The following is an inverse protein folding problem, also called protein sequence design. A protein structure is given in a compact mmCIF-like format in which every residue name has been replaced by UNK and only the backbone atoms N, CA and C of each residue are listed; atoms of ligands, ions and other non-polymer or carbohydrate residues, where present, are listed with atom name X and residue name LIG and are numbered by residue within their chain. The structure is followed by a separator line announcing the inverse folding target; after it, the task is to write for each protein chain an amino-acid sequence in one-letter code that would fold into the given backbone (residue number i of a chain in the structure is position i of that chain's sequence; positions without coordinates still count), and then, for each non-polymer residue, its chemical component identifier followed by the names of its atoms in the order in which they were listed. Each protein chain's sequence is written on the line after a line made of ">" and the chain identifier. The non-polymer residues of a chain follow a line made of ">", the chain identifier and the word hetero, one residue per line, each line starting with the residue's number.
data_IF_261807539165
#
_entry.id   IF_261807539165
#
_cell.length_a   1.000
_cell.length_b   1.000
_cell.length_c   1.000
_cell.angle_alpha   90.00
_cell.angle_beta   90.00
_cell.angle_gamma   90.00
#
_symmetry.space_group_name_H-M   'P 1'
#
loop_
_entity.id
_entity.type
_entity.pdbx_description
1 polymer ?
#
# COMPACT_ATOMS: atom_id res chain seq x y z
N UNK A 1 1.44 -49.99 -16.09
CA UNK A 1 2.79 -49.14 -16.36
C UNK A 1 1.74 -48.21 -16.98
N UNK A 2 1.62 -46.63 -16.54
CA UNK A 2 1.17 -45.30 -17.21
C UNK A 2 2.35 -44.88 -17.35
N UNK A 3 2.63 -44.48 -18.67
CA UNK A 3 3.62 -43.34 -19.03
C UNK A 3 3.07 -41.95 -18.38
N UNK A 4 3.72 -41.39 -17.58
CA UNK A 4 3.56 -39.86 -17.21
C UNK A 4 4.28 -39.08 -18.22
N UNK A 5 3.14 -38.63 -18.72
CA UNK A 5 4.26 -36.89 -19.88
C UNK A 5 4.75 -36.58 -19.28
N UNK A 6 5.77 -35.61 -20.46
CA UNK A 6 6.32 -34.86 -19.71
C UNK A 6 6.04 -33.72 -19.00
N UNK A 7 6.38 -32.65 -17.78
CA UNK A 7 5.64 -31.83 -17.42
C UNK A 7 5.62 -30.51 -18.35
N UNK A 8 4.43 -29.79 -18.44
CA UNK A 8 4.05 -28.62 -19.69
C UNK A 8 4.74 -27.58 -18.65
N UNK A 9 6.19 -27.12 -19.29
CA UNK A 9 6.35 -25.77 -18.83
C UNK A 9 5.33 -24.83 -19.03
N UNK A 10 4.91 -24.09 -17.85
CA UNK A 10 4.34 -23.09 -17.94
C UNK A 10 5.00 -21.62 -18.71
N UNK A 11 3.71 -20.91 -19.67
CA UNK A 11 4.11 -19.49 -20.25
C UNK A 11 4.40 -18.86 -19.10
N UNK A 12 5.77 -17.92 -19.31
CA UNK A 12 6.63 -17.25 -18.64
C UNK A 12 5.22 -15.64 -18.85
N UNK A 13 4.34 -14.84 -18.42
CA UNK A 13 3.56 -14.05 -17.91
C UNK A 13 4.33 -12.71 -18.92
N UNK A 14 4.20 -12.70 -19.99
CA UNK A 14 4.04 -11.65 -21.37
C UNK A 14 4.50 -10.25 -20.61
N UNK A 15 4.03 -10.09 -19.77
CA UNK A 15 4.52 -8.34 -19.00
C UNK A 15 5.76 -8.95 -18.23
N UNK A 16 5.97 -9.68 -17.83
CA UNK A 16 7.50 -9.78 -16.90
C UNK A 16 8.80 -9.81 -17.82
N UNK A 17 8.06 -10.10 -19.72
CA UNK A 17 9.42 -10.14 -20.71
C UNK A 17 9.47 -8.62 -20.92
N UNK A 18 8.55 -8.19 -21.08
CA UNK A 18 8.69 -6.72 -21.09
C UNK A 18 9.50 -5.63 -20.02
N UNK A 19 9.08 -5.81 -18.73
CA UNK A 19 9.45 -5.38 -17.63
C UNK A 19 10.77 -5.42 -17.77
N UNK A 20 11.27 -6.88 -18.30
CA UNK A 20 13.00 -7.23 -18.31
C UNK A 20 13.94 -6.47 -19.24
N UNK A 21 12.97 -6.39 -20.32
CA UNK A 21 13.85 -5.59 -21.80
C UNK A 21 13.45 -4.67 -21.21
N UNK A 22 12.73 -3.68 -20.61
CA UNK A 22 12.71 -2.57 -20.00
C UNK A 22 14.09 -2.22 -19.21
N UNK A 23 14.03 -2.72 -18.44
CA UNK A 23 15.10 -2.55 -17.66
C UNK A 23 16.80 -2.60 -18.11
N UNK A 24 16.95 -3.47 -19.20
CA UNK A 24 17.45 -4.11 -19.80
C UNK A 24 17.89 -2.65 -20.74
N UNK A 25 17.00 -1.80 -21.25
CA UNK A 25 17.22 -0.89 -22.47
C UNK A 25 17.69 0.32 -21.26
N UNK A 26 17.13 0.67 -20.14
CA UNK A 26 17.50 1.52 -19.09
C UNK A 26 18.94 1.55 -18.32
N UNK A 27 19.51 0.16 -18.62
CA UNK A 27 20.53 -0.79 -17.93
C UNK A 27 21.93 0.33 -19.04
N UNK A 28 21.55 -0.14 -20.51
CA UNK A 28 22.53 -0.05 -21.24
C UNK A 28 22.44 1.71 -21.85
N UNK A 29 21.45 2.33 -21.30
CA UNK A 29 20.88 4.23 -21.13
C UNK A 29 21.79 4.88 -20.56
N UNK A 30 22.15 3.91 -18.93
CA UNK A 30 22.50 4.62 -17.90
C UNK A 30 24.23 4.43 -18.38
N UNK A 31 24.80 2.94 -18.94
CA UNK A 31 26.33 2.80 -19.02
C UNK A 31 26.63 3.92 -20.45
N UNK A 32 25.73 4.36 -21.54
CA UNK A 32 26.63 4.70 -22.12
C UNK A 32 26.44 6.45 -21.56
N UNK A 33 25.84 6.86 -20.67
CA UNK A 33 25.24 8.22 -19.78
C UNK A 33 27.12 7.88 -19.16
N UNK A 34 27.34 7.23 -18.28
CA UNK A 34 28.24 6.80 -17.67
C UNK A 34 29.87 6.85 -18.69
N UNK A 35 29.66 6.13 -19.41
CA UNK A 35 30.55 5.98 -20.47
C UNK A 35 31.26 7.79 -21.05
N UNK A 36 30.19 8.19 -21.72
CA UNK A 36 30.37 9.94 -21.76
C UNK A 36 31.07 10.60 -20.58
N UNK A 37 30.34 10.56 -19.70
CA UNK A 37 30.82 11.18 -18.62
C UNK A 37 32.66 10.51 -18.26
N UNK A 38 32.74 9.19 -18.12
CA UNK A 38 34.18 9.21 -18.04
C UNK A 38 35.54 9.53 -19.13
N UNK A 39 34.51 9.64 -20.32
CA UNK A 39 35.83 10.09 -21.37
C UNK A 39 35.72 11.55 -20.96
N UNK A 40 34.66 12.45 -20.82
CA UNK A 40 34.88 13.43 -20.67
C UNK A 40 35.71 14.19 -19.31
N UNK A 41 35.91 13.48 -18.38
CA UNK A 41 36.65 13.49 -17.30
C UNK A 41 38.27 12.87 -17.29
N UNK A 42 38.08 11.93 -18.46
CA UNK A 42 39.93 11.77 -18.89
C UNK A 42 40.43 12.37 -19.48
N UNK A 43 39.44 13.25 -20.98
CA UNK A 43 40.26 14.36 -21.31
C UNK A 43 40.81 15.71 -20.90
N UNK A 44 41.99 15.81 -20.68
CA UNK A 44 42.63 17.18 -20.72
C UNK A 44 41.36 18.23 -20.79
N UNK A 45 40.98 19.15 -20.32
CA UNK A 45 39.83 20.07 -20.76
C UNK A 45 40.41 21.03 -22.17
N UNK A 46 40.34 20.36 -23.54
CA UNK A 46 40.45 20.52 -24.38
C UNK A 46 39.70 21.31 -25.22
N UNK A 47 39.91 23.06 -25.41
CA UNK A 47 39.65 23.72 -25.94
C UNK A 47 39.26 23.61 -27.84
N UNK A 48 38.76 22.53 -27.91
CA UNK A 48 38.79 21.99 -28.94
C UNK A 48 36.90 21.90 -29.25
N UNK A 49 36.51 22.98 -30.14
CA UNK A 49 34.63 23.27 -30.35
C UNK A 49 34.41 22.06 -31.03
N UNK A 50 35.13 20.79 -30.97
CA UNK A 50 34.86 19.84 -31.75
C UNK A 50 34.24 18.93 -30.90
N UNK A 51 34.93 18.54 -29.56
CA UNK A 51 34.50 17.78 -28.67
C UNK A 51 33.36 18.30 -27.39
N UNK A 52 32.92 19.96 -27.73
CA UNK A 52 32.10 20.31 -26.64
C UNK A 52 31.33 19.93 -27.94
N UNK A 53 30.89 20.15 -29.14
CA UNK A 53 29.89 20.16 -30.01
C UNK A 53 29.20 18.71 -29.92
N UNK A 54 30.37 17.26 -29.71
CA UNK A 54 30.33 15.97 -29.13
C UNK A 54 29.74 15.95 -28.28
N UNK A 55 29.81 16.54 -27.07
CA UNK A 55 29.67 16.23 -25.29
C UNK A 55 27.63 16.84 -25.44
N UNK A 56 27.09 17.96 -26.22
CA UNK A 56 26.59 18.64 -26.53
C UNK A 56 25.50 17.80 -27.20
N UNK A 57 25.85 16.93 -28.18
CA UNK A 57 25.04 16.26 -29.11
C UNK A 57 24.61 14.71 -27.90
N UNK A 58 25.68 14.23 -28.06
CA UNK A 58 25.58 13.10 -27.05
C UNK A 58 24.27 13.34 -25.69
N UNK A 59 24.47 14.82 -25.41
CA UNK A 59 23.21 14.97 -24.30
C UNK A 59 22.03 15.04 -24.88
N UNK A 60 21.59 15.70 -25.81
CA UNK A 60 20.48 16.02 -26.67
C UNK A 60 20.12 14.33 -27.60
N UNK A 61 20.91 13.41 -27.49
CA UNK A 61 20.79 11.80 -27.72
C UNK A 61 20.12 11.73 -26.75
N UNK A 62 20.93 11.96 -25.42
CA UNK A 62 20.28 10.82 -23.98
C UNK A 62 19.17 11.75 -24.00
N UNK A 63 18.86 13.05 -24.07
CA UNK A 63 17.72 13.37 -23.87
C UNK A 63 16.86 12.83 -24.71
N UNK A 64 16.48 12.86 -25.25
CA UNK A 64 15.59 12.12 -27.29
C UNK A 64 15.68 11.03 -26.35
N UNK A 65 16.86 9.97 -25.87
CA UNK A 65 16.29 8.39 -25.41
C UNK A 65 15.57 8.83 -24.33
N UNK A 66 15.84 9.40 -23.59
CA UNK A 66 14.66 9.88 -21.87
C UNK A 66 13.04 10.20 -22.27
N UNK A 67 12.57 10.78 -23.31
CA UNK A 67 11.86 11.06 -24.00
C UNK A 67 10.89 9.48 -24.25
N UNK A 68 12.05 8.91 -25.08
CA UNK A 68 11.22 7.89 -25.67
C UNK A 68 10.96 6.91 -24.35
N UNK A 69 11.48 6.91 -23.61
CA UNK A 69 11.38 6.16 -22.04
C UNK A 69 10.51 6.34 -21.72
N UNK A 70 9.87 7.48 -21.54
CA UNK A 70 8.80 8.47 -20.85
C UNK A 70 7.58 7.79 -21.67
N UNK A 71 7.48 8.11 -22.54
CA UNK A 71 6.42 7.70 -23.96
C UNK A 71 6.18 6.01 -23.76
N UNK A 72 6.99 5.26 -23.73
CA UNK A 72 6.84 3.56 -23.45
C UNK A 72 6.28 3.56 -22.40
N UNK A 73 6.48 4.42 -21.12
CA UNK A 73 6.49 3.69 -20.25
C UNK A 73 4.72 4.50 -20.05
N UNK A 74 4.29 5.59 -20.34
CA UNK A 74 3.13 6.02 -20.57
C UNK A 74 2.41 5.23 -21.66
N UNK A 75 2.51 4.73 -22.30
CA UNK A 75 2.17 3.68 -23.32
C UNK A 75 1.48 2.15 -22.45
N UNK A 76 2.60 1.86 -21.76
CA UNK A 76 2.60 0.63 -21.16
C UNK A 76 1.20 0.58 -19.75
N UNK A 77 1.24 1.94 -19.32
CA UNK A 77 0.34 2.23 -17.99
C UNK A 77 -0.84 2.66 -18.47
N UNK A 78 -1.37 3.04 -20.01
CA UNK A 78 -2.44 3.07 -20.62
C UNK A 78 -2.86 1.87 -21.11
N UNK A 79 -2.36 0.73 -21.05
CA UNK A 79 -2.89 -0.46 -21.52
C UNK A 79 -2.96 -1.42 -20.33
N UNK A 80 -2.30 -1.09 -19.10
CA UNK A 80 -3.02 -2.02 -18.16
C UNK A 80 -4.72 -0.90 -17.84
N UNK A 81 -4.65 0.19 -18.00
CA UNK A 81 -6.22 0.68 -17.53
C UNK A 81 -6.71 0.21 -18.18
N UNK A 82 -6.61 -0.28 -19.97
CA UNK A 82 -7.33 -1.04 -20.92
C UNK A 82 -7.38 -2.48 -20.59
N UNK A 83 -6.87 -3.08 -19.81
CA UNK A 83 -6.96 -4.53 -19.25
C UNK A 83 -7.71 -4.18 -18.32
N UNK A 84 -7.39 -3.55 -17.03
CA UNK A 84 -8.42 -3.74 -16.13
C UNK A 84 -9.81 -3.13 -16.50
N UNK A 85 -10.12 -2.20 -17.40
CA UNK A 85 -11.49 -1.91 -18.07
C UNK A 85 -12.11 -3.11 -18.79
N UNK A 86 -11.08 -3.85 -19.65
CA UNK A 86 -11.50 -5.14 -20.80
C UNK A 86 -11.93 -6.44 -19.16
N UNK A 87 -11.24 -6.55 -17.81
CA UNK A 87 -11.80 -7.20 -17.08
C UNK A 87 -12.56 -7.38 -16.05
N UNK A 88 -13.03 -5.89 -15.93
CA UNK A 88 -14.40 -5.32 -15.34
C UNK A 88 -15.92 -5.30 -16.37
N UNK A 89 -15.47 -5.42 -17.46
CA UNK A 89 -16.76 -5.43 -19.12
C UNK A 89 -16.88 -6.83 -18.59
N UNK A 90 -15.69 -7.86 -18.78
CA UNK A 90 -15.94 -9.29 -18.68
C UNK A 90 -17.04 -10.10 -17.08
N UNK A 91 -16.54 -9.19 -16.69
CA UNK A 91 -16.96 -9.60 -14.99
C UNK A 91 -18.34 -9.53 -14.92
N UNK A 92 -18.66 -8.03 -15.53
CA UNK A 92 -19.87 -7.53 -15.26
C UNK A 92 -21.02 -8.71 -16.57
N UNK A 93 -20.34 -8.77 -17.51
CA UNK A 93 -20.94 -9.74 -18.48
C UNK A 93 -21.20 -11.23 -17.93
N UNK A 94 -20.38 -12.04 -17.06
CA UNK A 94 -20.60 -13.15 -16.41
C UNK A 94 -21.70 -13.06 -15.48
N UNK A 95 -21.53 -11.58 -14.76
CA UNK A 95 -22.91 -11.58 -13.90
C UNK A 95 -24.02 -11.57 -14.54
N UNK A 96 -24.41 -10.89 -15.56
CA UNK A 96 -25.06 -10.58 -16.10
C UNK A 96 -25.58 -11.94 -16.81
N UNK A 97 -24.81 -12.54 -17.06
CA UNK A 97 -25.12 -14.19 -17.48
C UNK A 97 -25.94 -15.04 -16.44
N UNK A 98 -25.08 -15.02 -15.30
CA UNK A 98 -25.98 -15.65 -13.86
C UNK A 98 -26.97 -15.53 -13.76
N UNK A 99 -26.97 -13.86 -13.61
CA UNK A 99 -28.52 -13.54 -13.15
C UNK A 99 -29.76 -13.98 -14.28
N UNK A 100 -28.99 -13.55 -15.46
CA UNK A 100 -30.28 -13.97 -16.87
C UNK A 100 -30.44 -15.89 -16.49
N UNK A 101 -29.45 -16.60 -16.21
CA UNK A 101 -29.64 -17.93 -15.80
C UNK A 101 -30.75 -18.34 -14.69
N UNK A 102 -30.43 -17.56 -13.84
CA UNK A 102 -31.44 -17.68 -12.50
C UNK A 102 -32.49 -17.26 -12.25
N UNK A 103 -33.07 -16.11 -13.54
CA UNK A 103 -34.14 -15.48 -13.57
C UNK A 103 -34.96 -16.16 -14.54
N UNK A 104 -34.37 -17.37 -15.17
CA UNK A 104 -35.33 -17.83 -16.81
C UNK A 104 -36.08 -19.28 -15.98
N UNK A 105 -36.18 -19.17 -15.31
CA UNK A 105 -36.78 -20.63 -15.28
C UNK A 105 -37.20 -21.65 -16.37
N UNK A 106 -36.17 -22.80 -16.73
CA UNK A 106 -36.29 -23.65 -17.57
C UNK A 106 -36.22 -23.21 -19.00
N UNK A 107 -36.36 -21.88 -19.05
CA UNK A 107 -36.75 -20.92 -20.67
C UNK A 107 -36.21 -20.26 -21.35
N UNK A 108 -34.61 -19.53 -20.56
CA UNK A 108 -33.94 -18.82 -21.20
C UNK A 108 -34.14 -19.41 -23.52
N UNK A 109 -34.25 -18.08 -23.84
CA UNK A 109 -34.22 -18.89 -25.88
C UNK A 109 -32.57 -18.89 -25.88
N UNK A 110 -31.99 -19.86 -26.83
CA UNK A 110 -30.75 -20.14 -27.22
C UNK A 110 -30.32 -19.41 -27.79
N UNK A 111 -31.37 -18.18 -28.86
CA UNK A 111 -30.36 -17.51 -29.49
C UNK A 111 -29.78 -16.00 -28.31
N UNK A 112 -30.30 -16.19 -27.26
CA UNK A 112 -29.71 -14.92 -26.16
C UNK A 112 -28.70 -15.40 -25.21
N UNK A 113 -28.44 -17.14 -25.38
CA UNK A 113 -27.20 -17.76 -24.35
C UNK A 113 -25.93 -17.22 -25.80
N UNK A 114 -26.41 -17.43 -26.73
CA UNK A 114 -25.34 -17.50 -28.20
C UNK A 114 -24.85 -15.76 -28.20
N UNK A 115 -26.18 -15.01 -28.14
CA UNK A 115 -25.35 -13.63 -28.39
C UNK A 115 -24.57 -13.12 -26.82
N UNK A 116 -24.64 -13.52 -25.78
CA UNK A 116 -23.95 -13.44 -24.85
C UNK A 116 -22.57 -14.18 -24.51
N UNK A 117 -22.76 -15.26 -25.45
CA UNK A 117 -21.08 -15.98 -25.28
C UNK A 117 -20.29 -15.44 -26.65
N UNK A 118 -21.25 -14.93 -27.36
CA UNK A 118 -20.02 -13.79 -28.53
C UNK A 118 -19.80 -12.59 -28.10
N UNK A 119 -20.36 -12.21 -27.15
CA UNK A 119 -19.90 -10.81 -26.61
C UNK A 119 -18.72 -11.36 -25.70
N UNK A 120 -18.92 -12.11 -24.76
CA UNK A 120 -17.56 -12.68 -23.97
C UNK A 120 -16.43 -13.11 -24.94
N UNK A 121 -16.76 -13.70 -26.29
CA UNK A 121 -15.56 -14.06 -26.32
C UNK A 121 -15.04 -13.05 -27.69
N UNK A 122 -16.12 -11.81 -28.17
CA UNK A 122 -15.40 -10.28 -28.15
C UNK A 122 -14.84 -9.91 -27.55
N UNK A 123 -14.84 -9.79 -26.61
CA UNK A 123 -14.03 -8.88 -25.33
C UNK A 123 -12.57 -9.93 -24.74
N UNK A 124 -12.80 -10.98 -24.90
CA UNK A 124 -11.84 -11.97 -25.09
C UNK A 124 -10.63 -11.56 -26.30
N UNK A 125 -11.13 -11.77 -26.88
CA UNK A 125 -10.59 -11.41 -28.32
C UNK A 125 -9.61 -9.94 -28.27
N UNK A 126 -10.40 -8.62 -28.01
CA UNK A 126 -9.88 -7.57 -27.14
C UNK A 126 -8.73 -7.65 -26.34
N UNK A 127 -9.07 -8.35 -25.48
CA UNK A 127 -8.18 -8.19 -24.08
C UNK A 127 -6.94 -8.83 -24.58
N UNK A 128 -6.80 -9.51 -25.52
CA UNK A 128 -5.72 -10.28 -26.03
C UNK A 128 -4.89 -9.20 -26.78
N UNK A 129 -5.97 -8.71 -27.75
CA UNK A 129 -5.00 -7.79 -28.83
C UNK A 129 -4.59 -6.65 -28.14
N UNK A 130 -4.78 -6.22 -26.95
CA UNK A 130 -4.33 -5.29 -26.37
C UNK A 130 -2.92 -5.83 -25.33
N UNK A 131 -3.19 -6.89 -25.51
CA UNK A 131 -2.05 -8.08 -24.50
C UNK A 131 -0.76 -7.90 -25.71
N UNK A 132 -1.35 -8.35 -26.39
CA UNK A 132 -0.55 -8.35 -27.87
C UNK A 132 0.62 -7.34 -28.46
N UNK A 133 -0.32 -6.22 -28.13
CA UNK A 133 -0.10 -4.46 -28.73
C UNK A 133 1.33 -4.15 -27.57
N UNK A 134 0.63 -4.51 -26.32
CA UNK A 134 1.78 -3.47 -25.28
C UNK A 134 2.91 -4.68 -25.77
N UNK A 135 3.22 -5.79 -25.99
CA UNK A 135 4.55 -6.70 -26.10
C UNK A 135 4.71 -6.01 -27.38
N UNK A 136 4.10 -5.79 -28.25
CA UNK A 136 4.78 -4.90 -29.82
C UNK A 136 5.58 -3.49 -29.46
N UNK A 137 4.92 -2.61 -28.49
CA UNK A 137 5.32 -1.47 -27.95
C UNK A 137 6.71 -1.94 -27.08
N UNK A 138 6.89 -2.78 -26.46
CA UNK A 138 8.38 -2.84 -26.12
C UNK A 138 9.40 -3.91 -27.18
N UNK A 139 9.18 -4.46 -28.56
CA UNK A 139 9.57 -4.72 -29.09
C UNK A 139 10.87 -4.33 -30.19
N UNK A 140 10.73 -3.39 -30.24
CA UNK A 140 11.43 -2.36 -31.52
C UNK A 140 12.68 -1.91 -31.45
N UNK A 141 13.38 -2.37 -30.51
CA UNK A 141 15.15 -2.05 -29.96
C UNK A 141 16.19 -3.40 -29.74
N UNK A 142 16.30 -3.24 -30.71
CA UNK A 142 16.96 -4.93 -30.77
C UNK A 142 17.96 -4.95 -31.83
N UNK A 143 19.54 -4.29 -32.12
CA UNK A 143 20.78 -4.51 -32.93
C UNK A 143 21.45 -5.59 -32.39
N UNK A 144 22.04 -6.43 -32.91
CA UNK A 144 22.77 -7.13 -32.70
C UNK A 144 24.30 -6.49 -31.99
N UNK A 145 24.90 -7.28 -30.66
CA UNK A 145 26.34 -6.68 -30.43
C UNK A 145 26.63 -7.83 -29.43
N UNK A 146 27.22 -9.56 -29.82
CA UNK A 146 28.28 -9.86 -29.07
C UNK A 146 29.65 -9.33 -28.70
N UNK A 147 29.74 -9.32 -27.93
CA UNK A 147 30.89 -8.61 -26.54
C UNK A 147 31.13 -9.55 -25.20
N UNK A 148 32.48 -9.95 -25.32
CA UNK A 148 32.89 -11.22 -24.25
C UNK A 148 32.71 -10.37 -23.00
N UNK A 149 32.20 -10.83 -21.44
CA UNK A 149 32.68 -10.97 -20.65
C UNK A 149 34.05 -11.21 -20.23
N UNK A 150 34.93 -10.24 -19.87
CA UNK A 150 36.50 -10.28 -18.33
C UNK A 150 36.10 -9.90 -17.08
N UNK A 151 36.06 -11.08 -16.56
CA UNK A 151 36.00 -11.11 -14.92
C UNK A 151 37.01 -10.29 -14.16
N UNK A 152 36.99 -10.00 -13.20
CA UNK A 152 37.82 -9.19 -12.01
C UNK A 152 37.29 -9.14 -11.20
N UNK A 153 37.58 -9.75 -10.50
CA UNK A 153 36.93 -9.88 -8.47
C UNK A 153 38.17 -8.90 -7.68
N UNK A 154 37.77 -8.58 -6.97
CA UNK A 154 38.84 -7.42 -6.28
C UNK A 154 37.68 -7.55 -4.81
N UNK A 155 37.95 -8.75 -3.89
CA UNK A 155 37.54 -8.54 -2.61
C UNK A 155 38.36 -7.36 -1.28
N UNK A 156 38.04 -6.79 -0.95
CA UNK A 156 38.67 -5.95 0.08
C UNK A 156 37.71 -6.59 1.34
N UNK A 157 38.54 -6.93 2.50
CA UNK A 157 38.28 -6.72 4.04
C UNK A 157 38.24 -5.57 4.56
N UNK A 158 37.32 -5.20 5.14
CA UNK A 158 37.59 -4.22 6.44
C UNK A 158 37.21 -4.52 7.71
N UNK A 159 38.56 -4.11 8.76
CA UNK A 159 38.47 -4.45 10.15
C UNK A 159 37.34 -4.03 10.90
N UNK A 160 36.62 -4.87 11.40
CA UNK A 160 35.56 -4.62 12.82
C UNK A 160 36.79 -4.06 13.92
N UNK A 161 36.49 -3.20 14.49
CA UNK A 161 37.05 -2.39 15.47
C UNK A 161 36.13 -2.63 16.81
N UNK A 162 36.55 -2.99 18.14
CA UNK A 162 35.36 -3.46 19.08
C UNK A 162 34.90 -2.17 19.63
N UNK A 163 33.76 -1.84 20.00
CA UNK A 163 33.10 -0.88 21.16
C UNK A 163 32.79 -1.64 22.79
N UNK A 164 33.65 -0.20 23.25
CA UNK A 164 33.74 -0.57 24.67
C UNK A 164 32.03 -0.16 25.40
N UNK A 165 31.61 -1.13 25.89
CA UNK A 165 30.55 -0.68 26.68
C UNK A 165 30.74 -0.48 28.04
N UNK A 166 29.61 1.17 28.16
CA UNK A 166 30.10 1.22 29.67
C UNK A 166 28.44 1.03 30.02
N UNK A 167 28.96 0.77 31.60
CA UNK A 167 27.62 0.22 32.53
C UNK A 167 26.62 1.56 32.97
N UNK A 168 25.10 1.44 32.63
CA UNK A 168 24.36 2.23 32.62
C UNK A 168 24.09 2.10 34.14
N UNK A 169 23.71 3.04 35.02
CA UNK A 169 23.50 3.53 36.81
C UNK A 169 22.17 3.07 36.66
N UNK A 170 21.24 2.28 37.60
CA UNK A 170 19.87 2.51 37.95
C UNK A 170 19.55 3.71 38.91
N UNK A 171 18.40 4.30 38.24
CA UNK A 171 17.32 5.01 38.98
C UNK A 171 16.63 4.74 40.18
N UNK A 172 16.43 5.14 41.30
CA UNK A 172 15.86 4.69 42.19
C UNK A 172 14.13 4.35 41.66
N UNK A 173 13.64 3.57 42.50
CA UNK A 173 12.08 2.98 42.49
C UNK A 173 11.63 3.86 43.49
N UNK A 174 10.49 4.79 43.47
CA UNK A 174 9.86 5.62 44.28
C UNK A 174 7.84 5.28 44.03
N UNK A 175 7.65 4.44 45.22
CA UNK A 175 6.59 4.11 45.43
C UNK A 175 5.50 4.54 46.66
N UNK A 176 4.31 5.01 45.83
CA UNK A 176 3.20 5.40 46.45
C UNK A 176 1.78 5.06 45.46
N UNK A 177 0.99 4.34 46.21
CA UNK A 177 -0.36 3.88 45.56
C UNK A 177 -1.26 5.29 46.19
N UNK A 178 -2.89 5.26 44.97
CA UNK A 178 -3.87 5.10 46.24
C UNK A 178 -4.78 4.18 45.90
N UNK A 179 -5.64 3.82 46.80
CA UNK A 179 -6.75 2.80 47.52
C UNK A 179 -8.25 3.24 46.28
N UNK A 180 -8.53 2.45 45.70
CA UNK A 180 -10.06 2.54 45.31
C UNK A 180 -11.09 2.06 46.17
N UNK A 181 -11.72 2.42 46.69
CA UNK A 181 -12.90 1.55 47.37
C UNK A 181 -14.11 1.04 46.13
N UNK A 182 -15.00 0.13 46.36
CA UNK A 182 -16.15 -0.56 45.96
C UNK A 182 -17.31 0.35 45.71
N UNK A 183 -17.99 0.14 44.39
CA UNK A 183 -19.46 0.44 44.27
C UNK A 183 -20.39 -0.92 44.35
N UNK A 184 -21.43 0.02 44.00
CA UNK A 184 -22.86 -1.88 44.94
C UNK A 184 -22.78 -2.28 43.30
N UNK A 185 -23.37 -3.62 43.34
CA UNK A 185 -24.27 -4.05 42.17
C UNK A 185 -25.83 -4.02 42.55
N UNK A 186 -26.43 -3.56 41.03
CA UNK A 186 -27.81 -3.58 40.56
C UNK A 186 -28.15 -4.71 39.74
N UNK A 187 -29.30 -4.95 41.00
CA UNK A 187 -30.13 -6.13 39.97
C UNK A 187 -31.15 -6.31 39.21
N UNK A 188 -31.30 -6.90 38.19
CA UNK A 188 -32.67 -6.57 37.48
C UNK A 188 -32.33 -7.41 36.08
N UNK A 189 -33.72 -8.61 36.34
CA UNK A 189 -34.72 -8.80 35.56
C UNK A 189 -34.28 -9.70 34.09
N UNK A 190 -34.43 -10.84 34.23
CA UNK A 190 -34.93 -11.84 32.86
C UNK A 190 -36.18 -11.48 32.31
N UNK A 191 -36.26 -11.93 31.42
CA UNK A 191 -37.30 -12.16 30.43
C UNK A 191 -37.10 -12.89 29.01
N UNK A 192 -37.65 -14.25 29.59
CA UNK A 192 -38.00 -15.19 28.46
C UNK A 192 -39.15 -14.40 27.29
N UNK A 193 -38.45 -15.07 26.20
CA UNK A 193 -39.36 -15.02 25.10
C UNK A 193 -38.59 -15.77 23.60
N UNK A 194 -39.24 -17.16 23.91
CA UNK A 194 -39.18 -18.31 22.84
C UNK A 194 -39.54 -18.38 21.52
N UNK A 195 -38.88 -17.69 20.74
CA UNK A 195 -38.50 -17.82 19.34
C UNK A 195 -37.53 -19.04 18.35
N UNK A 196 -38.43 -20.19 18.28
CA UNK A 196 -37.01 -21.00 17.54
C UNK A 196 -36.36 -20.63 16.15
N UNK A 197 -35.26 -20.55 16.49
CA UNK A 197 -34.38 -20.50 15.09
C UNK A 197 -34.00 -21.09 14.71
N UNK A 198 -33.86 -21.04 13.18
CA UNK A 198 -33.69 -22.08 12.26
C UNK A 198 -32.26 -22.82 12.47
N UNK A 199 -32.63 -24.50 12.72
CA UNK A 199 -30.65 -24.68 12.95
C UNK A 199 -29.36 -24.18 12.54
N UNK A 200 -28.84 -23.63 13.13
CA UNK A 200 -27.91 -22.96 12.46
C UNK A 200 -26.48 -23.99 12.46
N UNK A 201 -25.86 -24.35 10.84
CA UNK A 201 -24.71 -24.57 10.17
C UNK A 201 -23.38 -24.96 11.33
N UNK A 202 -23.72 -25.08 12.33
CA UNK A 202 -22.77 -26.07 13.15
C UNK A 202 -21.27 -25.51 13.42
N UNK A 203 -20.69 -24.62 12.58
CA UNK A 203 -19.13 -24.04 12.08
C UNK A 203 -19.28 -22.75 12.70
N UNK A 204 -20.13 -22.11 12.59
CA UNK A 204 -19.99 -20.63 13.76
C UNK A 204 -19.54 -20.81 15.32
N UNK A 205 -19.90 -21.80 15.29
CA UNK A 205 -21.08 -21.76 17.13
C UNK A 205 -19.19 -21.97 17.89
N UNK A 206 -17.93 -22.37 17.49
CA UNK A 206 -17.13 -22.25 18.27
C UNK A 206 -15.79 -20.89 18.56
N UNK A 207 -16.57 -19.69 17.41
CA UNK A 207 -15.36 -18.79 17.66
C UNK A 207 -16.13 -17.64 19.12
N UNK A 208 -14.87 -17.16 19.52
CA UNK A 208 -14.77 -16.55 20.88
C UNK A 208 -15.64 -15.19 20.48
N UNK A 209 -16.23 -14.96 21.41
CA UNK A 209 -17.36 -13.53 21.44
C UNK A 209 -18.83 -13.70 20.47
N UNK A 210 -19.75 -12.94 20.76
CA UNK A 210 -20.87 -12.59 19.96
C UNK A 210 -20.99 -12.28 18.71
N UNK A 211 -21.19 -12.47 17.84
CA UNK A 211 -21.67 -12.22 16.33
C UNK A 211 -22.29 -10.84 16.76
N UNK A 212 -21.49 -9.52 16.03
CA UNK A 212 -21.87 -8.33 16.09
C UNK A 212 -22.91 -7.69 14.47
N UNK A 213 -23.53 -8.24 14.55
CA UNK A 213 -24.55 -7.37 13.24
C UNK A 213 -24.06 -5.69 12.79
N UNK A 214 -23.50 -5.43 13.61
CA UNK A 214 -22.86 -3.77 13.30
C UNK A 214 -21.23 -4.26 13.00
N UNK A 215 -20.83 -3.81 11.79
CA UNK A 215 -19.37 -4.15 11.09
C UNK A 215 -19.60 -3.94 9.55
N UNK A 216 -17.61 -3.53 9.03
CA UNK A 216 -18.03 -3.48 7.93
C UNK A 216 -18.48 -4.25 6.74
N UNK A 217 -19.06 -3.88 6.12
CA UNK A 217 -19.95 -4.34 4.61
C UNK A 217 -18.50 -5.84 4.10
N UNK A 218 -19.34 -6.69 4.05
CA UNK A 218 -18.47 -7.62 3.29
C UNK A 218 -18.03 -6.71 1.57
N UNK A 219 -16.60 -6.97 1.53
CA UNK A 219 -15.83 -6.30 0.32
C UNK A 219 -15.37 -4.95 0.80
N UNK A 220 -15.69 -4.21 1.92
CA UNK A 220 -15.15 -3.09 1.98
C UNK A 220 -13.54 -3.22 2.37
N UNK A 221 -13.21 -1.85 1.59
CA UNK A 221 -11.34 -1.76 2.04
C UNK A 221 -11.20 -1.38 3.19
N UNK A 222 -10.82 -1.79 4.22
CA UNK A 222 -10.12 -1.53 5.41
C UNK A 222 -8.83 -1.08 5.65
N UNK A 223 -8.42 -0.22 5.67
CA UNK A 223 -6.93 0.49 6.03
C UNK A 223 -6.74 0.44 7.60
N UNK A 224 -4.99 -0.53 7.75
CA UNK A 224 -4.59 -0.48 9.05
C UNK A 224 -4.03 0.79 9.40
N UNK A 225 -4.46 1.43 10.73
CA UNK A 225 -3.98 2.50 11.33
C UNK A 225 -3.89 2.47 12.34
N UNK A 226 -2.85 4.06 12.91
CA UNK A 226 -2.85 3.96 14.34
C UNK A 226 -1.67 2.94 15.20
N UNK A 227 -1.01 2.28 13.68
CA UNK A 227 0.31 1.36 14.25
C UNK A 227 1.38 2.18 13.49
N UNK A 228 2.94 2.57 14.30
CA UNK A 228 3.84 3.22 13.96
C UNK A 228 4.35 2.25 13.10
N UNK A 229 5.26 2.79 11.84
CA UNK A 229 6.13 2.40 10.83
C UNK A 229 6.63 1.44 11.01
N UNK A 230 7.27 1.44 12.18
CA UNK A 230 8.45 0.24 13.06
C UNK A 230 7.38 -1.24 13.47
N UNK A 231 6.14 -0.63 13.41
CA UNK A 231 5.19 -1.84 14.09
C UNK A 231 4.41 -2.97 13.05
N UNK A 232 3.93 -3.83 14.01
CA UNK A 232 2.99 -4.39 12.70
C UNK A 232 1.41 -4.83 13.69
N UNK A 233 0.38 -5.15 12.28
CA UNK A 233 -0.72 -5.34 13.06
C UNK A 233 -0.33 -6.64 13.12
N UNK A 234 -1.08 -7.39 14.61
CA UNK A 234 -0.96 -9.20 14.71
C UNK A 234 -2.58 -9.38 13.86
N UNK A 235 -2.55 -10.54 12.93
CA UNK A 235 -3.58 -11.07 12.17
C UNK A 235 -3.70 -12.15 12.87
N UNK A 236 -4.86 -12.54 13.29
CA UNK A 236 -5.05 -13.65 14.32
C UNK A 236 -6.24 -14.56 13.98
N UNK A 237 -6.06 -16.25 13.87
CA UNK A 237 -6.89 -16.88 13.10
C UNK A 237 -8.58 -17.13 13.92
N UNK A 238 -8.53 -16.34 14.73
CA UNK A 238 -9.73 -16.10 15.43
C UNK A 238 -9.69 -14.81 16.45
N UNK A 239 -10.34 -14.43 16.92
CA UNK A 239 -10.66 -13.54 17.61
C UNK A 239 -10.21 -13.41 18.97
N UNK A 240 -8.83 -12.62 19.03
CA UNK A 240 -7.68 -13.19 20.47
C UNK A 240 -6.89 -14.36 20.34
N UNK A 241 -7.03 -14.71 19.17
CA UNK A 241 -6.13 -16.30 19.08
C UNK A 241 -5.26 -16.33 18.86
N UNK A 242 -4.41 -17.43 18.45
CA UNK A 242 -2.80 -17.48 17.38
C UNK A 242 -2.81 -16.14 16.32
N UNK A 243 -1.58 -16.18 16.14
CA UNK A 243 -1.27 -14.88 15.29
C UNK A 243 -0.61 -15.74 14.10
N UNK A 244 -1.09 -15.81 13.18
CA UNK A 244 -0.88 -16.24 11.65
C UNK A 244 -0.69 -15.28 10.72
N UNK A 245 -0.47 -13.96 10.75
CA UNK A 245 0.20 -12.95 10.40
C UNK A 245 0.49 -11.77 10.84
N UNK A 246 1.17 -11.07 10.37
CA UNK A 246 2.04 -9.82 10.39
C UNK A 246 1.55 -8.88 9.75
N UNK A 247 1.16 -7.74 9.51
CA UNK A 247 0.71 -6.91 9.02
C UNK A 247 1.84 -5.54 8.89
N UNK A 248 2.91 -4.96 8.25
CA UNK A 248 3.62 -4.08 8.32
C UNK A 248 3.48 -3.11 7.31
N UNK A 249 3.02 -1.97 8.00
CA UNK A 249 3.14 -0.47 7.02
C UNK A 249 4.77 -0.05 6.46
N UNK A 250 4.63 -0.31 4.92
CA UNK A 250 6.13 -0.13 4.45
C UNK A 250 5.89 0.94 3.63
N UNK A 251 6.73 1.86 3.79
CA UNK A 251 6.86 3.14 2.93
C UNK A 251 8.08 2.78 1.90
N UNK A 252 8.09 1.56 0.89
CA UNK A 252 9.61 1.61 -0.03
C UNK A 252 9.59 2.66 -0.37
N UNK A 253 10.15 3.72 -0.11
CA UNK A 253 10.52 4.63 -1.28
C UNK A 253 8.82 5.50 -1.62
N UNK A 254 8.57 6.75 -1.71
CA UNK A 254 8.03 7.93 -1.96
C UNK A 254 6.64 7.23 -3.13
N UNK A 255 7.08 6.35 -3.84
CA UNK A 255 6.35 5.89 -4.98
C UNK A 255 4.89 4.80 -4.51
N UNK A 256 5.02 4.24 -3.99
CA UNK A 256 4.09 3.22 -3.68
C UNK A 256 3.86 3.17 -2.63
N UNK A 257 3.15 3.43 -1.21
CA UNK A 257 2.60 2.53 0.21
C UNK A 257 2.37 1.49 -0.14
N UNK A 258 2.67 0.74 0.88
CA UNK A 258 2.43 -1.13 0.66
C UNK A 258 2.19 -1.35 2.24
N UNK A 259 1.44 -2.24 2.33
CA UNK A 259 0.97 -3.48 3.25
C UNK A 259 1.73 -4.61 3.19
N UNK A 260 2.88 -5.30 3.72
CA UNK A 260 3.41 -6.19 3.60
C UNK A 260 2.76 -7.28 4.86
N UNK A 261 2.49 -8.39 4.40
CA UNK A 261 1.68 -9.80 4.85
C UNK A 261 2.76 -10.48 5.60
N UNK A 262 3.17 -10.88 6.28
CA UNK A 262 4.51 -11.80 6.92
C UNK A 262 4.34 -12.92 7.59
N UNK A 263 4.86 -13.76 7.76
CA UNK A 263 4.45 -14.94 8.23
C UNK A 263 4.97 -14.40 9.65
N UNK A 264 4.03 -15.09 10.74
CA UNK A 264 4.28 -15.45 12.36
C UNK A 264 5.90 -15.35 12.45
N UNK A 265 6.49 -14.06 12.93
CA UNK A 265 8.00 -14.14 13.82
C UNK A 265 9.54 -14.83 12.61
N UNK A 266 8.95 -14.02 11.54
CA UNK A 266 9.48 -13.88 10.11
C UNK A 266 9.57 -12.60 9.70
N UNK A 267 10.68 -12.24 8.97
CA UNK A 267 10.46 -11.52 7.83
C UNK A 267 10.37 -11.74 6.64
N UNK A 268 9.74 -13.17 6.08
CA UNK A 268 9.02 -13.67 4.93
C UNK A 268 7.93 -12.80 4.61
N UNK A 269 7.88 -12.50 3.61
CA UNK A 269 6.27 -11.76 3.05
C UNK A 269 6.04 -12.79 2.18
N UNK A 270 4.65 -13.23 2.63
CA UNK A 270 3.63 -13.84 1.60
C UNK A 270 2.88 -13.29 0.62
N UNK A 271 2.55 -11.73 1.44
CA UNK A 271 1.80 -11.21 -0.25
C UNK A 271 2.27 -10.05 0.28
N UNK A 272 1.30 -9.13 -0.49
CA UNK A 272 1.66 -7.35 -0.46
C UNK A 272 0.31 -7.40 -0.65
N UNK A 273 -0.43 -6.13 0.35
CA UNK A 273 -1.63 -5.53 -0.06
C UNK A 273 -1.55 -3.84 -1.01
N UNK A 274 -1.85 -3.34 -1.05
CA UNK A 274 -2.17 -1.60 -2.10
C UNK A 274 -2.81 -1.29 -1.03
N UNK A 275 -1.93 0.12 -0.22
CA UNK A 275 -2.22 0.47 0.98
C UNK A 275 -3.74 1.33 1.35
N UNK A 276 -3.72 1.83 -0.40
CA UNK A 276 -4.75 2.68 -0.56
C UNK A 276 -6.41 1.79 -0.77
N UNK A 277 -6.09 0.67 -1.14
CA UNK A 277 -7.26 -0.31 -0.59
C UNK A 277 -7.78 -1.31 0.64
N UNK A 278 -6.26 -1.42 1.62
CA UNK A 278 -6.08 -1.95 2.43
C UNK A 278 -6.30 -3.44 2.57
N UNK A 279 -7.14 -4.05 3.75
CA UNK A 279 -7.51 -5.09 3.82
C UNK A 279 -9.00 -5.32 3.49
N UNK A 280 -9.17 -6.69 2.71
CA UNK A 280 -10.92 -6.45 2.58
C UNK A 280 -11.81 -7.26 3.51
N UNK A 281 -12.74 -6.86 4.15
CA UNK A 281 -13.73 -6.73 4.92
C UNK A 281 -14.11 -8.03 4.31
N UNK A 282 -14.60 -9.60 5.33
CA UNK A 282 -15.94 -10.57 4.90
C UNK A 282 -16.82 -10.23 4.97
N UNK A 283 -17.55 -9.14 5.91
CA UNK A 283 -18.46 -9.14 6.90
C UNK A 283 -18.38 -9.84 8.33
N UNK A 284 -17.68 -10.55 8.39
CA UNK A 284 -18.25 -10.94 9.85
C UNK A 284 -17.07 -10.22 11.19
N UNK A 285 -17.64 -10.16 11.99
CA UNK A 285 -17.29 -9.23 13.40
C UNK A 285 -18.04 -9.92 14.34
N UNK A 286 -17.25 -10.07 15.41
CA UNK A 286 -17.41 -10.64 16.94
C UNK A 286 -16.95 -9.33 17.73
N UNK A 287 -18.00 -9.40 18.65
CA UNK A 287 -17.63 -8.65 20.09
C UNK A 287 -17.44 -9.70 20.97
N UNK A 288 -16.20 -8.96 21.82
CA UNK A 288 -15.60 -9.69 23.08
C UNK A 288 -16.01 -8.86 23.98
N UNK A 289 -15.69 -9.18 25.14
CA UNK A 289 -16.40 -7.97 26.71
C UNK A 289 -15.34 -6.69 26.21
N UNK A 290 -14.01 -6.64 26.02
CA UNK A 290 -13.60 -5.55 25.60
C UNK A 290 -13.27 -4.78 24.62
N UNK A 291 -13.62 -5.37 23.33
CA UNK A 291 -12.90 -5.68 22.11
C UNK A 291 -13.98 -6.13 21.01
N UNK A 292 -14.13 -5.16 19.60
CA UNK A 292 -14.66 -5.79 18.73
C UNK A 292 -13.34 -5.97 17.93
N UNK A 293 -13.63 -7.27 16.88
CA UNK A 293 -12.61 -7.85 16.26
C UNK A 293 -13.85 -8.03 14.53
N UNK A 294 -12.82 -7.61 13.50
CA UNK A 294 -13.37 -7.62 12.13
C UNK A 294 -12.27 -8.96 11.81
N UNK A 295 -12.82 -9.31 10.88
CA UNK A 295 -12.53 -10.70 9.75
C UNK A 295 -12.16 -10.20 8.63
N UNK A 296 -11.15 -10.20 7.21
CA UNK A 296 -10.85 -9.47 6.78
C UNK A 296 -10.08 -10.52 5.93
N UNK A 297 -9.48 -10.08 4.71
CA UNK A 297 -8.55 -10.75 3.25
C UNK A 297 -7.39 -10.06 3.23
N UNK A 298 -6.46 -10.38 3.82
CA UNK A 298 -5.03 -9.87 3.29
C UNK A 298 -4.56 -10.54 1.75
N UNK A 299 -4.44 -10.55 1.05
CA UNK A 299 -4.37 -11.22 -0.35
C UNK A 299 -5.59 -12.67 -0.03
N UNK A 300 -4.99 -13.57 -0.33
CA UNK A 300 -5.28 -14.78 0.12
C UNK A 300 -5.76 -15.34 1.21
N UNK A 301 -5.08 -14.54 2.60
CA UNK A 301 -5.16 -14.86 4.01
C UNK A 301 -6.33 -14.25 4.56
N UNK A 302 -7.00 -15.63 4.98
CA UNK A 302 -8.16 -14.79 6.07
C UNK A 302 -7.95 -14.79 7.18
N UNK A 303 -8.11 -13.71 8.20
CA UNK A 303 -8.30 -13.80 9.73
C UNK A 303 -8.38 -12.46 10.21
N UNK A 304 -8.33 -12.46 11.18
CA UNK A 304 -8.94 -11.33 12.38
C UNK A 304 -8.43 -10.35 12.83
N UNK A 305 -8.32 -9.11 13.16
CA UNK A 305 -7.63 -8.43 14.03
C UNK A 305 -8.83 -7.24 14.28
N UNK A 306 -8.03 -6.45 15.58
CA UNK A 306 -8.69 -5.61 16.70
C UNK A 306 -9.50 -4.36 15.26
N UNK A 307 -10.65 -4.18 15.54
CA UNK A 307 -11.71 -3.22 15.15
C UNK A 307 -10.58 -1.45 15.66
N UNK A 308 -9.37 -1.28 16.71
CA UNK A 308 -9.34 -0.33 17.04
C UNK A 308 -8.09 -0.38 16.55
N UNK A 309 -7.29 -0.99 15.06
CA UNK A 309 -6.58 -0.54 14.31
C UNK A 309 -7.01 -0.39 12.82
N UNK A 310 -8.42 -0.62 12.79
CA UNK A 310 -8.68 -0.59 11.01
C UNK A 310 -10.09 0.95 10.92
N UNK A 311 -9.82 1.09 9.83
CA UNK A 311 -10.98 2.00 9.33
C UNK A 311 -11.00 1.68 7.75
N UNK A 312 -12.09 2.09 7.51
CA UNK A 312 -12.56 2.54 6.30
C UNK A 312 -11.96 4.07 5.87
N UNK A 313 -11.49 4.07 4.70
CA UNK A 313 -11.02 5.56 4.23
C UNK A 313 -11.83 6.63 3.67
N UNK A 314 -12.17 7.52 4.05
CA UNK A 314 -13.25 8.57 3.33
C UNK A 314 -12.45 9.43 2.35
N UNK A 315 -12.90 10.14 1.78
CA UNK A 315 -12.74 11.40 1.36
C UNK A 315 -10.97 11.80 1.74
N UNK A 316 -10.20 12.02 0.61
CA UNK A 316 -9.12 12.64 0.35
C UNK A 316 -9.10 14.29 0.46
N UNK A 317 -8.69 15.17 0.63
CA UNK A 317 -8.52 16.66 1.01
C UNK A 317 -7.31 17.35 0.81
N UNK A 318 -6.89 18.64 0.00
CA UNK A 318 -5.54 19.13 0.63
C UNK A 318 -5.78 20.08 1.60
N UNK A 319 -4.96 20.15 2.96
CA UNK A 319 -5.45 20.50 4.20
C UNK A 319 -4.46 21.99 4.34
N UNK A 320 -4.00 22.09 3.40
CA UNK A 320 -2.34 22.62 3.40
C UNK A 320 -2.62 24.34 3.87
N UNK A 321 -3.49 24.91 3.13
CA UNK A 321 -3.94 26.04 4.12
C UNK A 321 -4.67 26.32 5.14
N UNK A 322 -5.15 25.35 5.51
CA UNK A 322 -6.02 25.00 6.81
C UNK A 322 -4.70 25.11 7.95
N UNK A 323 -3.93 24.28 7.48
CA UNK A 323 -2.33 24.29 8.24
C UNK A 323 -1.59 25.23 8.61
N UNK A 324 -1.14 26.26 7.95
CA UNK A 324 -0.67 27.27 7.20
C UNK A 324 -1.20 28.44 8.04
N UNK A 325 -2.90 28.37 8.44
CA UNK A 325 -3.58 29.23 8.75
C UNK A 325 -4.07 28.80 10.31
N UNK A 326 -3.67 27.73 11.05
CA UNK A 326 -3.71 27.26 12.21
C UNK A 326 -2.12 27.79 13.20
N UNK A 327 -1.18 27.78 12.45
CA UNK A 327 0.16 28.09 12.61
C UNK A 327 0.56 29.43 12.48
N UNK A 328 0.21 30.20 11.39
CA UNK A 328 0.37 31.54 11.10
C UNK A 328 1.19 31.75 10.19
N UNK A 329 2.49 31.15 9.90
CA UNK A 329 3.17 30.59 8.90
C UNK A 329 3.09 29.28 8.03
N UNK A 330 4.60 29.18 7.21
CA UNK A 330 4.45 27.64 6.47
C UNK A 330 6.06 27.75 7.46
N UNK A 331 5.30 26.31 7.97
CA UNK A 331 6.10 25.51 9.15
C UNK A 331 7.58 24.86 8.56
N UNK A 332 8.60 24.83 8.93
CA UNK A 332 9.82 24.54 8.85
C UNK A 332 10.24 23.61 9.90
N UNK A 333 11.10 22.50 9.90
CA UNK A 333 11.71 21.50 11.06
C UNK A 333 13.13 21.01 10.68
N UNK A 334 13.64 20.55 11.50
CA UNK A 334 14.78 20.04 11.32
C UNK A 334 14.59 18.27 10.58
N UNK A 335 13.72 17.37 10.82
CA UNK A 335 13.19 16.63 10.60
C UNK A 335 11.86 16.38 10.00
N UNK A 336 11.55 15.23 9.13
CA UNK A 336 9.86 15.44 8.53
C UNK A 336 9.40 15.02 9.25
N UNK A 337 9.69 14.17 10.69
CA UNK A 337 8.64 13.50 11.93
C UNK A 337 8.82 14.46 12.41
N UNK A 338 9.69 15.61 12.62
CA UNK A 338 8.76 16.90 13.25
C UNK A 338 8.12 17.86 13.16
N UNK A 339 8.37 17.96 11.66
CA UNK A 339 7.59 18.65 10.66
C UNK A 339 6.01 18.52 10.81
N UNK A 340 6.19 17.01 10.30
CA UNK A 340 4.86 16.13 10.41
C UNK A 340 4.19 16.34 12.11
N UNK A 341 5.03 15.92 12.83
CA UNK A 341 4.08 16.28 14.29
C UNK A 341 3.80 17.60 14.58
N UNK A 342 3.96 18.87 14.11
CA UNK A 342 3.57 19.57 14.18
C UNK A 342 2.23 20.70 13.34
N UNK A 343 2.91 19.54 12.42
CA UNK A 343 1.33 19.71 11.08
C UNK A 343 0.10 18.94 11.80
N UNK A 344 0.54 17.52 12.58
CA UNK A 344 -0.48 16.94 13.58
C UNK A 344 -1.01 17.48 14.79
N UNK A 345 -0.23 18.16 15.49
CA UNK A 345 -1.49 18.96 16.44
C UNK A 345 -1.90 19.84 16.22
N UNK A 346 -1.94 20.37 15.16
CA UNK A 346 -3.15 21.68 14.03
C UNK A 346 -4.33 20.93 14.03
N UNK A 347 -4.75 19.45 14.10
CA UNK A 347 -6.14 18.75 13.68
C UNK A 347 -6.30 17.74 15.26
N UNK A 348 -5.48 17.65 16.40
CA UNK A 348 -6.16 16.24 17.06
C UNK A 348 -7.24 17.50 18.29
N UNK A 349 -7.53 16.38 18.84
CA UNK A 349 -8.53 16.65 19.91
C UNK A 349 -8.11 16.49 21.21
N UNK A 350 -8.39 17.61 22.28
CA UNK A 350 -8.17 17.50 23.80
C UNK A 350 -9.26 16.14 24.78
N UNK A 351 -10.62 16.06 24.15
CA UNK A 351 -11.45 15.89 24.20
C UNK A 351 -12.30 15.04 23.35
N UNK A 352 -12.51 13.64 22.80
CA UNK A 352 -11.45 12.56 24.00
C UNK A 352 -9.80 12.78 23.04
N UNK A 353 -8.76 12.72 23.97
CA UNK A 353 -7.69 12.83 23.66
C UNK A 353 -7.14 12.07 22.43
N UNK A 354 -6.57 12.65 21.54
CA UNK A 354 -6.53 12.33 20.15
C UNK A 354 -4.79 11.38 20.26
N UNK A 355 -4.90 10.12 19.76
CA UNK A 355 -3.28 9.30 19.71
C UNK A 355 -3.13 9.74 18.63
N UNK A 356 -1.74 10.03 18.09
CA UNK A 356 -0.60 11.00 16.97
C UNK A 356 0.52 9.64 17.10
N UNK A 357 0.22 9.10 15.69
CA UNK A 357 0.83 8.35 15.32
C UNK A 357 1.91 8.17 14.34
N UNK A 358 3.42 8.02 14.18
CA UNK A 358 3.67 8.00 12.38
C UNK A 358 3.90 6.57 12.24
N UNK A 359 2.36 6.54 11.38
CA UNK A 359 2.27 5.24 10.55
C UNK A 359 2.89 4.59 9.33
N UNK A 360 3.64 5.14 8.51
CA UNK A 360 4.69 5.47 7.35
C UNK A 360 5.31 5.98 7.56
N UNK A 361 6.88 5.30 7.23
CA UNK A 361 8.61 5.65 7.62
C UNK A 361 8.78 7.12 6.85
N UNK A 362 8.93 8.20 7.54
CA UNK A 362 9.63 9.32 6.79
C UNK A 362 10.86 8.71 5.57
N UNK A 363 10.46 9.31 4.75
CA UNK A 363 11.61 9.58 3.66
C UNK A 363 11.60 10.45 2.29
N UNK A 364 12.40 10.08 1.34
CA UNK A 364 13.32 11.43 0.37
C UNK A 364 12.47 10.40 -1.02
N UNK A 365 11.96 10.96 -1.58
CA UNK A 365 12.22 11.20 -3.04
C UNK A 365 12.67 12.32 -4.18
N UNK A 366 13.42 11.61 -4.42
CA UNK A 366 14.55 13.11 -4.86
C UNK A 366 14.49 14.36 -4.10
N UNK A 367 13.96 15.86 -3.91
CA UNK A 367 13.50 16.43 -3.57
C UNK A 367 12.49 17.20 -2.49
N UNK A 368 12.17 15.61 -2.39
CA UNK A 368 10.41 15.58 -1.57
C UNK A 368 10.52 14.71 -0.47
N UNK A 369 10.25 15.29 0.69
CA UNK A 369 9.98 14.94 2.17
C UNK A 369 8.59 14.68 1.82
N UNK A 370 8.41 13.18 2.28
CA UNK A 370 7.01 12.64 2.96
C UNK A 370 7.16 12.17 4.21
N UNK A 371 6.26 11.92 5.07
CA UNK A 371 5.69 11.25 5.85
C UNK A 371 4.21 11.00 6.53
N UNK A 372 3.63 9.86 6.86
CA UNK A 372 2.59 9.89 7.08
C UNK A 372 2.43 9.53 8.57
N UNK A 373 1.14 10.39 9.25
CA UNK A 373 0.82 10.17 10.17
C UNK A 373 -0.81 10.37 10.79
N UNK A 374 -1.07 9.25 11.33
CA UNK A 374 -2.22 8.82 12.27
C UNK A 374 -2.82 9.55 13.25
N UNK A 375 -4.01 10.59 12.85
CA UNK A 375 -4.97 10.55 14.14
C UNK A 375 -5.49 10.36 14.52
N UNK A 376 -6.22 9.41 15.95
CA UNK A 376 -6.84 8.69 16.39
C UNK A 376 -7.72 9.14 17.12
N UNK A 377 -9.12 9.34 17.23
CA UNK A 377 -9.79 9.20 18.35
C UNK A 377 -10.30 11.02 18.43
N UNK A 378 -11.07 11.67 17.23
CA UNK A 378 -11.49 13.02 17.81
C UNK A 378 -13.15 13.12 17.94
N UNK A 379 -13.55 11.96 18.68
CA UNK A 379 -14.62 12.27 19.58
C UNK A 379 -16.28 12.44 18.62
N UNK A 380 -15.67 12.46 17.38
CA UNK A 380 -17.01 12.24 16.74
C UNK A 380 -17.17 10.49 16.43
N UNK A 381 -18.59 10.14 16.02
CA UNK A 381 -19.55 8.83 16.48
C UNK A 381 -18.89 8.24 14.81
N UNK A 382 -19.10 9.09 13.84
CA UNK A 382 -18.61 8.52 12.54
C UNK A 382 -17.10 8.59 11.95
N UNK A 383 -16.61 9.84 12.66
CA UNK A 383 -14.88 10.15 12.28
C UNK A 383 -14.31 9.45 13.19
N UNK A 384 -13.14 8.34 12.95
CA UNK A 384 -12.56 8.00 13.72
C UNK A 384 -11.48 8.99 13.96
N UNK A 385 -10.86 9.38 13.35
CA UNK A 385 -9.65 10.23 13.01
C UNK A 385 -9.13 10.64 11.51
N UNK A 386 -7.90 11.07 11.30
CA UNK A 386 -7.56 11.62 9.94
C UNK A 386 -6.23 10.71 10.03
N UNK A 387 -6.00 10.71 8.90
CA UNK A 387 -4.41 10.16 8.37
C UNK A 387 -3.97 11.26 7.13
N UNK A 388 -2.86 12.26 7.50
CA UNK A 388 -2.09 12.77 7.22
C UNK A 388 -0.97 12.68 6.26
N UNK A 389 -0.29 12.65 5.10
CA UNK A 389 0.36 12.66 4.47
C UNK A 389 0.94 14.31 3.68
N UNK A 390 2.18 14.32 4.94
CA UNK A 390 2.96 15.52 4.55
C UNK A 390 3.95 15.21 3.72
N UNK A 391 4.00 16.76 2.81
CA UNK A 391 4.81 16.75 2.15
C UNK A 391 6.30 17.91 2.35
N UNK A 392 7.34 18.07 2.35
CA UNK A 392 7.84 19.10 2.36
C UNK A 392 9.45 18.82 1.30
N UNK A 393 9.84 20.10 1.04
CA UNK A 393 11.17 20.03 0.92
C UNK A 393 11.98 20.71 1.36
N UNK A 394 13.48 19.72 0.78
CA UNK A 394 14.50 19.80 2.26
C UNK A 394 14.58 21.21 1.69
N UNK A 395 16.02 21.98 2.21
CA UNK A 395 16.81 22.82 2.29
C UNK A 395 17.90 22.67 0.81
N UNK A 396 17.78 24.11 0.30
CA UNK A 396 18.72 23.96 -1.27
C UNK A 396 20.05 23.15 -0.75
N UNK A 397 21.02 23.31 0.28
CA UNK A 397 22.28 23.00 0.50
C UNK A 397 21.63 21.46 1.02
N UNK A 398 20.99 20.80 1.10
CA UNK A 398 20.61 19.31 1.53
C UNK A 398 20.98 18.28 0.99
N UNK A 399 21.73 17.40 1.80
CA UNK A 399 22.82 16.05 1.22
C UNK A 399 21.86 14.62 2.08
N UNK A 400 22.38 13.83 1.24
CA UNK A 400 21.53 12.71 1.80
C UNK A 400 21.65 11.70 3.29
N UNK A 401 22.37 12.18 4.08
CA UNK A 401 23.03 12.05 5.33
C UNK A 401 22.31 13.30 5.89
N UNK A 402 21.86 14.07 5.75
CA UNK A 402 21.47 15.64 6.30
C UNK A 402 20.44 15.93 4.93
N UNK A 403 19.39 15.56 5.13
CA UNK A 403 18.52 15.99 4.57
C UNK A 403 17.49 17.50 5.18
N UNK A 404 18.01 17.92 6.41
CA UNK A 404 17.28 19.05 6.76
C UNK A 404 17.80 20.35 6.43
N UNK A 405 16.92 21.84 7.06
CA UNK A 405 15.34 21.26 7.34
C UNK A 405 14.15 21.19 6.43
N UNK A 406 13.19 20.77 6.79
CA UNK A 406 12.07 20.63 6.18
C UNK A 406 11.20 22.08 5.33
N UNK A 407 10.79 22.49 4.63
CA UNK A 407 9.71 23.33 4.85
C UNK A 407 8.79 22.48 4.10
N UNK A 408 7.48 23.05 4.59
CA UNK A 408 6.03 22.37 4.44
C UNK A 408 5.70 22.63 3.03
N UNK A 409 5.61 21.93 2.11
CA UNK A 409 4.76 21.89 0.82
C UNK A 409 3.46 21.70 0.39
N UNK A 410 3.16 20.31 0.73
CA UNK A 410 1.74 20.07 0.85
C UNK A 410 0.96 18.99 2.40
N UNK A 411 -0.35 19.20 2.49
CA UNK A 411 -0.77 18.44 3.12
C UNK A 411 -1.88 17.88 2.72
N UNK A 412 -1.74 16.34 2.29
CA UNK A 412 -3.18 15.87 2.11
C UNK A 412 -3.94 14.54 3.06
N UNK A 413 -5.17 15.54 3.67
CA UNK A 413 -6.08 14.49 4.73
C UNK A 413 -7.21 13.89 4.04
N UNK A 414 -7.05 12.40 4.31
CA UNK A 414 -7.74 11.79 4.33
C UNK A 414 -8.77 11.68 5.80
N UNK A 415 -10.19 11.57 5.63
CA UNK A 415 -10.83 11.03 6.79
C UNK A 415 -10.80 9.35 7.10
N UNK A 416 -10.51 9.34 8.46
CA UNK A 416 -10.58 7.90 8.75
C UNK A 416 -11.90 7.44 9.29
N UNK A 417 -13.13 6.72 8.94
CA UNK A 417 -13.95 6.96 9.14
C UNK A 417 -14.41 5.20 10.16
N UNK A 418 -14.89 5.30 11.11
CA UNK A 418 -15.29 3.86 11.58
C UNK A 418 -16.14 2.75 11.09
N UNK A 419 -15.01 1.96 11.27
CA UNK A 419 -15.06 0.71 10.41
C UNK A 419 -16.58 0.29 10.41
N UNK A 420 -17.15 0.09 11.33
CA UNK A 420 -18.62 -0.56 11.37
C UNK A 420 -19.91 0.42 10.54
N UNK A 421 -19.31 1.78 10.54
CA UNK A 421 -20.13 2.97 10.56
C UNK A 421 -20.82 2.71 8.82
N UNK A 422 -19.16 2.23 7.90
CA UNK A 422 -19.25 2.76 6.60
C UNK A 422 -19.07 3.60 6.11
N UNK A 423 -19.08 4.27 4.45
CA UNK A 423 -18.29 4.81 3.74
C UNK A 423 -19.46 5.54 2.64
N UNK A 424 -19.98 6.42 2.67
CA UNK A 424 -20.60 6.45 1.50
C UNK A 424 -19.95 6.52 0.08
N UNK A 425 -20.81 6.58 -1.23
CA UNK A 425 -20.05 7.06 -2.69
C UNK A 425 -19.38 8.20 -2.61
N UNK A 426 -19.61 9.17 -1.56
CA UNK A 426 -18.96 10.16 -1.88
C UNK A 426 -17.66 10.35 -1.01
N UNK A 427 -17.34 9.26 -0.36
CA UNK A 427 -16.42 9.36 0.81
C UNK A 427 -16.87 10.06 2.07
N UNK A 428 -18.07 9.96 2.26
CA UNK A 428 -18.33 10.60 3.62
C UNK A 428 -18.36 9.27 4.67
N UNK A 429 -18.15 9.54 5.64
CA UNK A 429 -18.25 8.76 7.34
C UNK A 429 -19.98 8.65 7.33
N UNK A 430 -20.38 7.77 7.61
CA UNK A 430 -22.08 7.36 7.87
C UNK A 430 -22.88 7.54 9.25
#
# INVERSE_FOLDING_TARGET
>A
MTEQGPPMRRPIPAALVVARRAMVVAAAAMVIAALAVVVALLGEPGTDPAETAAVEQARDDASSAQEEADAATAMADAAIVIAEEAAAVAAAAQAALADAMAAAGETVDPATIARLEAQLEEARNLAATALVAADAAGGATGADDDAPEDGTEAGEELAEEPMQEEPLEDPPVSEEAPVEEPMPEDDAAATDEDAAEPDDTGAAADLPGEPLVLGPAEGAGLAVVGIRYDSALNMRAVPNGEIIARLDNVMDGVRDPAIYVRRPNSDDIITTVVWKRGVVATGNTRELTTSTWHEFLAGDLTGWSSAAFLAQLGATEDATSEVVDALGELPVADTMVELGLEVAQTMTSEEPQSSVVVSGAPGLAGDLGQVTIDIVGIGDDSVRGFRLVVFAHPAEDWTEDDPGPFTLKSVERTVLCHSHRGVSDEGLCL
#
